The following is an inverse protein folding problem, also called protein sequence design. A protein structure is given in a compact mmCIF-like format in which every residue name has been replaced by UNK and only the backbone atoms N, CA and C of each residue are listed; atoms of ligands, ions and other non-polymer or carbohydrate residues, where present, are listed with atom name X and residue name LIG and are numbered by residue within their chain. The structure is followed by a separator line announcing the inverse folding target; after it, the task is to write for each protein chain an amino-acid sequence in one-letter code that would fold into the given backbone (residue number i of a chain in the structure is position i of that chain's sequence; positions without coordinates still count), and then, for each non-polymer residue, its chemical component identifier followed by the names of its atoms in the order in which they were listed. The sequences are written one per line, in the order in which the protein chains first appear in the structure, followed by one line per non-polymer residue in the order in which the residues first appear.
data_IF_717591751775
#
_entry.id   IF_717591751775
#
_cell.length_a   1.000
_cell.length_b   1.000
_cell.length_c   1.000
_cell.angle_alpha   90.00
_cell.angle_beta   90.00
_cell.angle_gamma   90.00
#
_symmetry.space_group_name_H-M   'P 1'
#
loop_
_entity.id
_entity.type
_entity.pdbx_description
1 polymer ?
#
# COMPACT_ATOMS: atom_id res chain seq x y z
N UNK A 1 9.19 2.45 -8.99
CA UNK A 1 8.51 3.65 -8.70
C UNK A 1 7.36 4.02 -8.03
N UNK A 2 7.20 4.26 -6.49
CA UNK A 2 5.49 4.64 -6.24
C UNK A 2 5.35 5.78 -5.38
N UNK A 3 4.49 6.54 -6.22
CA UNK A 3 4.04 7.82 -6.23
C UNK A 3 2.99 7.59 -5.82
N UNK A 4 2.52 9.07 -4.91
CA UNK A 4 1.38 8.74 -3.96
C UNK A 4 1.04 10.11 -4.24
N UNK A 5 -0.38 10.45 -3.77
CA UNK A 5 -1.08 11.67 -3.10
C UNK A 5 -1.91 11.40 -1.95
N UNK A 6 -2.27 12.76 -1.21
CA UNK A 6 -3.08 12.70 -0.29
C UNK A 6 -4.43 12.55 -0.29
N UNK A 7 -4.79 13.06 -1.61
CA UNK A 7 -5.83 13.09 -2.22
C UNK A 7 -6.33 11.63 -2.94
N UNK A 8 -7.47 11.36 -2.44
CA UNK A 8 -8.05 9.95 -2.26
C UNK A 8 -9.25 10.06 -3.42
N UNK A 9 -9.36 8.90 -3.71
CA UNK A 9 -10.96 8.54 -4.41
C UNK A 9 -12.10 8.15 -3.22
N UNK A 10 -11.53 6.95 -2.38
CA UNK A 10 -12.21 6.94 -1.25
C UNK A 10 -11.69 7.36 -0.13
N UNK A 11 -12.92 8.34 0.96
CA UNK A 11 -12.77 9.11 1.70
C UNK A 11 -11.98 8.42 2.71
N UNK A 12 -11.90 7.10 3.25
CA UNK A 12 -11.65 6.46 4.36
C UNK A 12 -10.30 6.25 4.15
N UNK A 13 -9.87 6.51 2.84
CA UNK A 13 -8.43 5.73 2.23
C UNK A 13 -7.43 7.43 3.16
N UNK A 14 -6.20 7.29 3.28
CA UNK A 14 -5.23 8.66 3.59
C UNK A 14 -4.42 8.70 2.31
N UNK A 15 -3.94 7.74 1.41
CA UNK A 15 -3.22 7.95 0.43
C UNK A 15 -3.53 6.96 -0.66
N UNK A 16 -3.79 7.69 -1.78
CA UNK A 16 -4.02 7.30 -3.00
C UNK A 16 -2.02 6.83 -3.98
N UNK A 17 -2.32 5.18 -3.98
CA UNK A 17 -0.71 5.07 -4.59
C UNK A 17 -0.73 4.66 -5.71
N UNK A 18 0.58 4.81 -7.08
CA UNK A 18 0.54 3.85 -7.95
C UNK A 18 1.85 3.63 -8.11
N UNK A 19 2.43 2.33 -8.42
CA UNK A 19 3.57 1.47 -8.71
C UNK A 19 3.83 1.35 -9.77
N UNK A 20 4.61 2.01 -10.40
CA UNK A 20 5.47 1.60 -12.10
C UNK A 20 6.76 0.85 -11.67
N UNK A 21 7.14 -0.09 -12.12
CA UNK A 21 8.33 -1.03 -12.70
C UNK A 21 8.62 -1.09 -14.19
N UNK A 22 8.91 -0.26 -15.09
CA UNK A 22 8.84 -0.69 -16.54
C UNK A 22 10.37 -1.22 -16.97
N UNK A 23 11.32 -1.00 -15.73
CA UNK A 23 12.51 -1.59 -15.85
C UNK A 23 12.36 -3.28 -15.89
N UNK A 24 11.60 -3.62 -14.53
CA UNK A 24 11.72 -5.10 -14.15
C UNK A 24 10.65 -5.79 -15.20
N UNK A 25 9.89 -5.16 -16.26
CA UNK A 25 9.26 -5.36 -16.90
C UNK A 25 7.48 -5.69 -16.48
N UNK A 26 7.36 -4.73 -15.36
CA UNK A 26 5.86 -4.53 -15.13
C UNK A 26 5.72 -2.75 -15.04
N UNK A 27 4.34 -3.35 -16.08
CA UNK A 27 3.99 -1.56 -15.95
C UNK A 27 3.37 -1.20 -15.05
N UNK A 28 2.67 -1.20 -14.78
CA UNK A 28 1.87 -0.93 -13.01
C UNK A 28 1.65 -2.18 -12.75
N UNK A 29 1.84 -1.90 -10.63
CA UNK A 29 1.52 -3.33 -10.24
C UNK A 29 0.08 -2.59 -9.14
N UNK A 30 -0.79 -3.95 -9.08
CA UNK A 30 -2.31 -3.21 -8.58
C UNK A 30 -2.25 -3.06 -6.60
N UNK A 31 -1.48 -3.88 -6.59
CA UNK A 31 -1.15 -4.14 -4.76
C UNK A 31 0.07 -4.06 -4.52
N UNK A 32 0.96 -3.06 -4.18
CA UNK A 32 2.26 -3.43 -3.75
C UNK A 32 2.82 -2.85 -2.34
N UNK A 33 2.43 -4.44 -1.18
CA UNK A 33 2.30 -4.30 0.24
C UNK A 33 3.89 -3.79 0.78
N UNK A 34 4.80 -4.06 -0.11
CA UNK A 34 6.29 -3.60 0.58
C UNK A 34 6.65 -1.82 0.02
N UNK A 35 6.16 -1.59 -0.56
CA UNK A 35 6.22 -0.16 -1.32
C UNK A 35 5.19 0.68 -0.11
N UNK A 36 4.03 0.29 -0.30
CA UNK A 36 3.09 0.76 1.01
C UNK A 36 3.73 0.12 2.36
N UNK A 37 4.43 -0.28 2.43
CA UNK A 37 5.30 -0.43 4.31
C UNK A 37 6.09 0.56 4.31
N UNK A 38 7.10 0.96 2.98
CA UNK A 38 7.68 1.90 3.21
C UNK A 38 7.66 3.32 3.25
N UNK A 39 6.54 3.41 2.51
CA UNK A 39 5.67 4.94 2.71
C UNK A 39 5.01 5.11 3.74
N UNK A 40 4.88 4.04 4.43
CA UNK A 40 4.11 4.38 5.74
C UNK A 40 4.86 4.62 6.82
N UNK A 41 5.97 4.13 6.94
CA UNK A 41 6.81 4.49 7.90
C UNK A 41 7.39 5.71 7.43
N UNK A 42 7.79 6.34 6.12
CA UNK A 42 8.26 7.79 5.70
C UNK A 42 7.61 8.90 6.54
N UNK A 43 6.02 8.64 6.02
CA UNK A 43 5.26 9.63 6.36
C UNK A 43 5.18 9.38 7.68
N UNK A 44 5.18 8.89 9.10
CA UNK A 44 5.57 8.63 10.14
C UNK A 44 6.62 9.24 10.43
N UNK A 45 7.85 8.88 10.12
CA UNK A 45 9.30 8.79 10.31
C UNK A 45 9.36 10.58 10.24
N UNK A 46 8.47 11.73 9.12
CA UNK A 46 8.69 12.67 8.93
C UNK A 46 7.89 13.71 9.16
N UNK A 47 6.59 12.54 10.16
CA UNK A 47 5.51 13.27 11.15
C UNK A 47 4.85 14.07 10.36
N UNK A 48 4.50 13.61 8.72
CA UNK A 48 3.39 13.70 8.16
C UNK A 48 2.09 13.17 8.40
N UNK A 49 2.03 12.14 9.03
CA UNK A 49 1.07 11.29 9.44
C UNK A 49 1.93 10.90 11.23
N UNK A 50 0.58 10.94 12.01
CA UNK A 50 0.79 10.26 13.45
C UNK A 50 0.81 8.84 13.34
N UNK A 51 1.54 8.00 14.35
CA UNK A 51 1.64 6.31 14.16
C UNK A 51 0.43 6.12 14.39
N UNK A 52 -0.28 4.80 13.92
CA UNK A 52 -1.39 4.40 13.76
C UNK A 52 -1.73 3.66 12.56
N UNK A 53 -2.74 3.45 12.75
CA UNK A 53 -3.55 2.88 11.18
C UNK A 53 -4.82 3.64 10.35
N UNK A 54 -3.51 3.25 9.05
CA UNK A 54 -4.70 3.91 7.93
C UNK A 54 -4.73 3.06 6.84
N UNK A 55 -5.47 3.26 5.99
CA UNK A 55 -5.56 2.60 4.72
C UNK A 55 -5.19 3.55 3.25
N UNK A 56 -4.18 2.72 2.48
CA UNK A 56 -3.70 2.94 1.20
C UNK A 56 -4.22 2.42 0.18
N UNK A 57 -5.25 3.30 -0.65
CA UNK A 57 -6.03 2.77 -2.09
C UNK A 57 -4.58 2.67 -3.19
N UNK A 58 -4.56 1.60 -4.03
CA UNK A 58 -4.13 1.21 -5.16
C UNK A 58 -4.52 0.59 -6.35
N UNK A 59 -4.15 0.87 -7.42
CA UNK A 59 -4.83 0.06 -8.31
C UNK A 59 -6.38 0.31 -9.41
N UNK A 60 -7.03 1.36 -8.68
CA UNK A 60 -8.01 1.62 -9.11
C UNK A 60 -7.86 2.52 -10.59
N UNK A 61 -6.98 2.77 -10.92
CA UNK A 61 -6.84 3.00 -12.58
C UNK A 61 -6.37 1.90 -13.62
N UNK A 62 -6.47 0.57 -12.83
CA UNK A 62 -6.18 -0.53 -13.40
C UNK A 62 -7.05 -1.17 -13.45
N UNK A 63 -8.82 -1.11 -13.12
CA UNK A 63 -9.75 -1.30 -12.39
C UNK A 63 -9.25 -2.92 -11.14
N UNK A 64 -8.50 -2.41 -10.50
CA UNK A 64 -8.20 -3.76 -10.16
C UNK A 64 -7.92 -2.96 -8.18
N UNK A 65 -9.06 -2.18 -7.80
CA UNK A 65 -9.18 -1.85 -6.39
C UNK A 65 -8.78 -2.60 -5.70
N UNK A 66 -6.98 -2.03 -4.79
CA UNK A 66 -6.81 -2.68 -3.73
C UNK A 66 -6.51 -1.26 -2.46
N UNK A 67 -7.00 -1.78 -1.27
CA UNK A 67 -6.75 -1.10 0.11
C UNK A 67 -6.30 -1.87 0.79
N UNK A 68 -4.74 -1.05 1.22
CA UNK A 68 -3.81 -2.33 1.93
C UNK A 68 -3.61 -1.04 3.45
N UNK A 69 -4.19 -2.14 4.52
CA UNK A 69 -3.91 -1.67 5.63
C UNK A 69 -2.57 -1.50 6.49
N UNK A 70 -2.52 0.14 6.62
CA UNK A 70 -1.33 0.07 7.22
C UNK A 70 -1.36 -0.30 8.87
N UNK A 71 -0.80 -0.67 9.83
CA UNK A 71 -0.11 0.20 11.17
C UNK A 71 1.19 -0.10 11.60
N UNK A 72 1.26 1.23 11.75
CA UNK A 72 2.69 1.51 12.13
C UNK A 72 3.01 2.22 13.77
N UNK A 73 4.00 1.64 14.69
CA UNK A 73 4.09 1.96 16.18
C UNK A 73 5.34 2.47 15.97
N UNK A 74 5.38 3.57 17.02
CA UNK A 74 6.99 4.71 17.16
C UNK A 74 6.22 5.82 17.07
N UNK A 75 7.52 6.81 16.93
CA UNK A 75 6.51 8.33 16.51
C UNK A 75 7.65 9.23 15.69
N UNK A 76 7.74 10.22 15.84
CA UNK A 76 8.35 11.15 14.63
C UNK A 76 9.46 10.69 14.85
N UNK A 77 10.85 10.74 13.68
CA UNK A 77 12.04 10.55 14.13
C UNK A 77 12.37 9.05 14.45
N UNK A 78 11.88 8.46 14.64
CA UNK A 78 12.11 7.01 15.56
C UNK A 78 10.46 5.99 15.16
N UNK A 79 10.26 5.19 14.20
CA UNK A 79 9.71 4.49 13.53
C UNK A 79 9.86 2.94 13.96
N UNK A 80 9.39 2.61 14.84
CA UNK A 80 9.82 1.28 15.76
C UNK A 80 9.51 -0.11 14.48
N UNK A 81 8.09 -0.41 14.02
CA UNK A 81 7.33 -1.20 13.79
C UNK A 81 6.60 -0.73 12.47
N UNK A 82 6.20 -1.40 10.60
CA UNK A 82 5.41 -1.02 10.08
C UNK A 82 4.50 -2.73 10.03
N UNK A 83 3.61 -2.65 9.84
CA UNK A 83 2.67 -3.82 10.01
C UNK A 83 1.94 -3.60 8.39
N UNK A 84 1.84 -4.55 7.49
CA UNK A 84 0.73 -4.47 6.33
C UNK A 84 0.25 -5.53 6.37
N UNK A 85 -1.22 -5.38 5.83
CA UNK A 85 -2.32 -6.14 5.63
C UNK A 85 -3.41 -5.59 4.40
N UNK A 86 -4.49 -6.44 4.45
CA UNK A 86 -5.15 -6.57 3.44
C UNK A 86 -6.27 -7.28 3.28
N UNK A 87 -7.79 -7.52 3.03
CA UNK A 87 -8.16 -8.48 2.73
C UNK A 87 -8.04 -8.89 1.16
N UNK A 88 -8.17 -10.38 1.19
CA UNK A 88 -8.35 -11.17 0.27
C UNK A 88 -9.65 -12.20 -0.13
N UNK A 89 -9.42 -12.40 -1.30
CA UNK A 89 -10.92 -13.69 -1.98
C UNK A 89 -10.09 -14.71 -3.06
N UNK A 90 -10.70 -15.48 -2.42
CA UNK A 90 -10.38 -16.91 -3.46
C UNK A 90 -11.11 -16.96 -4.86
N UNK A 91 -10.29 -16.24 -5.70
CA UNK A 91 -10.90 -16.06 -7.41
C UNK A 91 -10.82 -17.77 -8.24
N UNK A 92 -9.76 -18.45 -7.63
CA UNK A 92 -9.95 -19.88 -8.69
C UNK A 92 -9.12 -21.22 -7.13
N UNK A 93 -9.15 -21.67 -7.87
CA UNK A 93 -9.09 -23.35 -6.61
C UNK A 93 -8.44 -24.70 -7.69
N UNK A 94 -7.83 -25.47 -7.58
CA UNK A 94 -7.40 -26.46 -8.50
C UNK A 94 -6.65 -27.22 -7.83
N UNK A 95 -6.00 -28.27 -8.34
CA UNK A 95 -5.11 -29.33 -8.06
C UNK A 95 -3.86 -29.19 -9.61
N UNK A 96 -2.75 -29.22 -8.98
CA UNK A 96 -1.68 -29.31 -10.48
C UNK A 96 -1.32 -30.78 -10.13
N UNK A 97 -1.12 -31.24 -11.26
CA UNK A 97 -0.23 -32.34 -11.95
C UNK A 97 0.74 -32.78 -12.73
N UNK A 98 1.84 -33.52 -12.35
CA UNK A 98 3.33 -33.04 -13.12
C UNK A 98 3.10 -34.59 -14.03
#
# INVERSE_FOLDING_TARGET
CYAFSFETIERESKIHARFFAPDDGIAEDAATGSAAGALSGYLVHHGAFEAGRFTIEQGDFMNRPSRIFADVSGEKGNVKKVKIGGSSVIVAKGEVFF
#
